data_IF_431462035129
#
_entry.id   IF_431462035129
#
_cell.length_a   1.000
_cell.length_b   1.000
_cell.length_c   1.000
_cell.angle_alpha   90.00
_cell.angle_beta   90.00
_cell.angle_gamma   90.00
#
_symmetry.space_group_name_H-M   'P 1'
#
loop_
_entity.id
_entity.type
_entity.pdbx_description
1 polymer ?
#
# COMPACT_ATOMS: atom_id res chain seq x y z
N UNK A 1 45.80 15.59 -42.66
CA UNK A 1 44.05 15.91 -42.37
C UNK A 1 43.44 14.81 -41.96
N UNK A 2 43.45 14.20 -40.80
CA UNK A 2 42.94 13.08 -39.74
C UNK A 2 41.74 13.75 -38.49
N UNK A 3 40.92 14.26 -39.71
CA UNK A 3 39.82 14.23 -38.64
C UNK A 3 39.19 12.52 -38.11
N UNK A 4 39.38 11.99 -37.05
CA UNK A 4 38.54 10.63 -36.71
C UNK A 4 37.49 11.62 -35.26
N UNK A 5 36.31 11.50 -36.89
CA UNK A 5 35.16 11.68 -36.12
C UNK A 5 34.61 10.94 -34.96
N UNK A 6 34.55 11.63 -33.71
CA UNK A 6 34.53 10.00 -32.23
C UNK A 6 33.17 11.01 -32.47
N UNK A 7 32.50 9.79 -32.52
CA UNK A 7 30.76 9.23 -32.17
C UNK A 7 30.79 9.48 -31.29
N UNK A 8 30.15 10.68 -29.92
CA UNK A 8 29.79 10.64 -28.87
C UNK A 8 28.93 9.91 -29.28
N UNK A 9 28.33 8.67 -28.18
CA UNK A 9 26.95 8.67 -28.41
C UNK A 9 26.14 8.81 -27.15
N UNK A 10 25.43 9.84 -27.12
CA UNK A 10 24.45 10.36 -25.95
C UNK A 10 23.81 9.60 -25.33
N UNK A 11 24.05 8.49 -24.68
CA UNK A 11 23.15 7.83 -23.49
C UNK A 11 21.89 8.71 -22.96
N UNK A 12 21.13 8.66 -23.71
CA UNK A 12 19.59 9.31 -23.03
C UNK A 12 19.18 8.00 -22.06
N UNK A 13 19.03 8.82 -20.28
CA UNK A 13 18.57 8.30 -20.01
C UNK A 13 16.26 8.73 -19.69
N UNK A 14 15.98 7.54 -19.52
CA UNK A 14 14.88 7.86 -18.75
C UNK A 14 14.37 8.95 -18.08
N UNK A 15 13.49 9.92 -18.46
CA UNK A 15 13.19 10.82 -16.87
C UNK A 15 12.89 9.90 -15.23
N UNK A 16 12.22 10.07 -14.61
CA UNK A 16 11.95 10.09 -13.37
C UNK A 16 10.41 10.01 -13.66
N UNK A 17 9.80 8.95 -12.63
CA UNK A 17 8.57 8.82 -12.95
C UNK A 17 8.50 10.20 -11.43
N UNK A 18 6.77 10.45 -11.66
CA UNK A 18 6.40 11.26 -10.84
C UNK A 18 4.83 11.30 -10.60
N UNK A 19 4.31 11.98 -9.43
CA UNK A 19 3.07 11.80 -8.72
C UNK A 19 2.78 10.35 -8.61
N UNK A 20 3.12 9.61 -7.43
CA UNK A 20 3.32 8.65 -7.02
C UNK A 20 2.37 8.65 -6.12
N UNK A 21 0.91 7.87 -6.27
CA UNK A 21 -0.19 7.58 -5.10
C UNK A 21 -0.01 6.07 -4.49
N UNK A 22 -0.39 5.88 -3.53
CA UNK A 22 -0.64 4.89 -3.29
C UNK A 22 -2.09 4.94 -2.38
N UNK A 23 -2.80 3.85 -2.74
CA UNK A 23 -3.97 3.69 -2.07
C UNK A 23 -3.79 1.98 -1.22
N UNK A 24 -4.79 1.99 -0.29
CA UNK A 24 -4.92 0.20 -0.11
C UNK A 24 -5.92 -0.43 -0.31
N UNK A 25 -5.51 -1.37 -0.70
CA UNK A 25 -6.74 -2.39 -1.62
C UNK A 25 -6.92 -3.27 -0.57
N UNK A 26 -6.49 -4.21 0.48
CA UNK A 26 -6.74 -4.70 1.34
C UNK A 26 -5.99 -4.98 2.81
N UNK A 27 -5.88 -5.45 3.62
CA UNK A 27 -4.70 -5.49 4.87
C UNK A 27 -3.78 -5.90 4.37
N UNK A 28 -3.92 -6.45 3.12
CA UNK A 28 -2.38 -7.36 2.93
C UNK A 28 -1.81 -6.51 1.47
N UNK A 29 -2.72 -5.36 0.72
CA UNK A 29 -2.72 -5.12 -0.63
C UNK A 29 -2.85 -3.85 -0.59
N UNK A 30 -1.92 -3.13 -1.98
CA UNK A 30 -1.78 -1.37 -2.03
C UNK A 30 -1.76 -1.39 -4.10
N UNK A 31 -2.43 -0.30 -4.00
CA UNK A 31 -2.03 0.16 -5.40
C UNK A 31 -0.71 1.04 -5.49
N UNK A 32 -0.52 0.85 -6.26
CA UNK A 32 0.72 1.84 -6.30
C UNK A 32 0.68 2.65 -7.78
N UNK A 33 0.29 3.80 -8.09
CA UNK A 33 0.29 4.20 -9.09
C UNK A 33 0.98 5.91 -9.35
N UNK A 34 1.77 6.19 -10.62
CA UNK A 34 2.60 6.87 -11.14
C UNK A 34 2.08 7.93 -12.25
N UNK A 35 3.01 9.10 -12.52
CA UNK A 35 2.82 9.34 -14.02
C UNK A 35 4.25 9.12 -14.81
N UNK A 36 4.21 9.16 -15.82
CA UNK A 36 4.82 8.90 -16.75
C UNK A 36 5.97 10.00 -16.58
N UNK A 37 7.67 9.34 -16.69
CA UNK A 37 8.28 10.98 -17.22
C UNK A 37 8.02 11.69 -18.22
N UNK A 38 8.14 12.97 -17.77
CA UNK A 38 8.26 14.00 -19.15
C UNK A 38 9.90 14.18 -20.07
N UNK A 39 10.22 13.48 -21.11
CA UNK A 39 11.12 13.58 -21.36
C UNK A 39 12.12 12.69 -21.14
N UNK A 40 13.07 12.42 -21.41
CA UNK A 40 14.61 11.59 -21.67
C UNK A 40 14.22 10.24 -22.59
N UNK A 41 15.01 9.28 -22.57
CA UNK A 41 14.64 7.81 -23.62
C UNK A 41 13.31 7.23 -22.79
N UNK A 42 12.60 6.68 -24.29
CA UNK A 42 11.72 5.63 -24.10
C UNK A 42 11.61 5.24 -22.82
N UNK A 43 10.53 5.13 -22.20
CA UNK A 43 10.36 3.85 -21.00
C UNK A 43 9.83 2.59 -21.52
N UNK A 44 10.44 1.87 -21.48
CA UNK A 44 10.75 -0.38 -21.79
C UNK A 44 9.88 -0.40 -20.71
N UNK A 45 10.13 -0.17 -19.43
CA UNK A 45 9.42 -0.73 -18.23
C UNK A 45 8.95 0.31 -17.06
N UNK A 46 8.70 -0.52 -15.90
CA UNK A 46 8.99 0.31 -14.42
C UNK A 46 9.67 -0.52 -13.32
N UNK A 47 10.41 -0.23 -12.12
CA UNK A 47 10.25 -1.53 -11.16
C UNK A 47 9.80 -0.53 -10.15
N UNK A 48 9.07 -0.83 -9.77
CA UNK A 48 8.20 -0.84 -8.09
C UNK A 48 9.15 -1.48 -6.83
N UNK A 49 10.01 -0.35 -6.46
CA UNK A 49 10.74 -1.14 -5.46
C UNK A 49 9.64 -0.67 -3.60
N UNK A 50 9.86 -1.30 -3.06
CA UNK A 50 8.98 -1.60 -1.55
C UNK A 50 9.85 -1.98 -0.44
N UNK A 51 9.80 -1.67 0.59
CA UNK A 51 10.33 -2.26 1.79
C UNK A 51 9.27 -2.27 3.08
N UNK A 52 9.42 -2.60 3.97
CA UNK A 52 8.70 -2.31 5.75
C UNK A 52 9.85 -1.76 6.54
N UNK A 53 9.09 -0.57 7.28
CA UNK A 53 9.89 0.09 8.07
C UNK A 53 9.92 1.62 8.41
N UNK A 54 10.62 2.48 9.53
CA UNK A 54 10.06 3.04 9.74
C UNK A 54 11.24 4.13 9.35
N UNK A 55 11.17 4.74 8.61
CA UNK A 55 12.06 5.86 7.50
C UNK A 55 13.52 6.20 7.66
N UNK A 56 14.58 5.12 7.77
CA UNK A 56 15.97 5.17 7.25
C UNK A 56 16.13 4.61 5.98
N UNK A 57 14.87 4.66 5.15
CA UNK A 57 15.30 4.00 3.50
C UNK A 57 15.74 5.00 2.76
N UNK A 58 17.13 5.19 2.12
CA UNK A 58 17.16 6.23 1.14
C UNK A 58 17.05 5.56 0.04
N UNK A 59 17.09 6.55 -1.05
CA UNK A 59 17.39 6.37 -2.39
C UNK A 59 18.04 4.82 -3.02
N UNK A 60 19.02 5.03 -2.78
CA UNK A 60 20.69 4.42 -2.74
C UNK A 60 20.42 2.87 -1.99
N UNK A 61 19.39 2.56 -0.91
CA UNK A 61 19.45 1.18 -0.40
C UNK A 61 18.03 0.32 -0.59
N UNK A 62 17.32 1.34 -1.92
CA UNK A 62 16.58 0.62 -2.55
C UNK A 62 16.29 -0.29 -3.24
N UNK A 63 17.55 -0.22 -3.86
CA UNK A 63 17.76 -1.17 -5.06
C UNK A 63 18.41 -2.57 -4.57
N UNK A 64 19.38 -2.59 -3.44
CA UNK A 64 19.65 -3.42 -2.46
C UNK A 64 19.28 -4.55 -1.44
N UNK A 65 18.08 -4.01 -0.88
CA UNK A 65 17.48 -4.65 0.43
C UNK A 65 15.90 -4.63 0.27
N UNK A 66 15.33 -4.22 -1.14
CA UNK A 66 13.82 -4.27 -0.61
C UNK A 66 13.30 -5.03 -1.63
N UNK A 67 12.00 -5.54 -1.52
CA UNK A 67 11.18 -6.30 -2.41
C UNK A 67 11.07 -5.27 -3.45
N UNK A 68 10.71 -6.20 -4.98
CA UNK A 68 10.43 -5.24 -6.11
C UNK A 68 9.60 -6.04 -6.88
N UNK A 69 8.64 -5.17 -7.78
CA UNK A 69 7.67 -5.92 -8.78
C UNK A 69 7.93 -5.19 -10.23
N UNK A 70 8.69 -5.53 -11.05
CA UNK A 70 8.59 -5.69 -12.62
C UNK A 70 6.44 -5.32 -13.55
N UNK A 71 7.07 -4.01 -14.20
CA UNK A 71 5.07 -3.42 -14.35
C UNK A 71 6.06 -3.19 -16.23
N UNK A 72 5.28 -2.93 -17.08
CA UNK A 72 5.61 -2.77 -18.16
C UNK A 72 5.64 -1.67 -18.71
N UNK A 73 6.50 -0.89 -19.44
CA UNK A 73 6.15 0.60 -19.60
C UNK A 73 5.18 1.18 -20.36
N UNK A 74 3.77 0.23 -20.78
CA UNK A 74 2.88 0.85 -21.27
C UNK A 74 1.92 0.88 -19.98
N UNK A 75 2.38 0.50 -18.62
CA UNK A 75 1.28 0.80 -17.53
C UNK A 75 1.29 1.82 -16.22
N UNK A 76 1.40 1.84 -15.90
CA UNK A 76 1.19 3.15 -14.97
C UNK A 76 0.86 3.12 -13.38
N UNK A 77 0.41 1.51 -13.17
CA UNK A 77 0.24 1.64 -11.82
C UNK A 77 0.66 -0.29 -11.82
N UNK A 78 0.56 -0.11 -10.37
CA UNK A 78 1.12 -2.08 -9.70
C UNK A 78 0.10 -2.50 -8.56
N UNK A 79 -0.37 -3.53 -8.52
CA UNK A 79 -0.79 -3.66 -7.19
C UNK A 79 0.16 -4.73 -6.88
N UNK A 80 0.46 -4.67 -5.60
CA UNK A 80 1.39 -5.33 -4.48
C UNK A 80 0.80 -5.36 -3.99
N UNK A 81 1.29 -7.16 -2.96
CA UNK A 81 0.37 -8.25 -2.39
C UNK A 81 0.86 -8.84 -1.29
N UNK A 82 0.48 -9.52 -0.45
CA UNK A 82 1.50 -10.09 0.68
C UNK A 82 2.27 -8.98 1.45
N UNK A 83 1.82 -7.61 1.65
CA UNK A 83 2.28 -7.21 2.98
C UNK A 83 1.88 -7.21 4.01
N UNK A 84 2.67 -6.89 4.98
CA UNK A 84 1.58 -6.91 6.65
C UNK A 84 1.02 -5.43 7.11
N UNK A 85 0.25 -5.82 7.48
CA UNK A 85 -0.75 -4.48 7.93
C UNK A 85 -0.48 -4.32 9.48
N UNK A 86 -0.68 -2.85 9.44
CA UNK A 86 0.18 -2.22 10.55
C UNK A 86 1.18 -1.78 10.02
N UNK A 87 2.32 -1.68 9.64
CA UNK A 87 3.51 -1.24 9.04
C UNK A 87 3.55 -0.17 8.14
N UNK A 88 4.27 0.26 8.15
CA UNK A 88 4.77 1.93 7.31
C UNK A 88 5.62 0.82 6.40
N UNK A 89 5.53 1.39 4.88
CA UNK A 89 5.98 0.71 3.85
C UNK A 89 6.32 2.35 3.01
N UNK A 90 8.06 2.40 2.58
CA UNK A 90 8.33 3.10 1.25
C UNK A 90 8.57 2.51 0.31
N UNK A 91 7.79 3.25 -0.43
CA UNK A 91 7.81 2.99 -2.02
C UNK A 91 8.46 3.83 -3.29
N UNK A 92 9.27 3.42 -3.71
CA UNK A 92 9.81 4.50 -5.45
C UNK A 92 9.47 3.46 -6.17
N UNK A 93 9.60 4.49 -7.24
CA UNK A 93 8.74 3.75 -8.99
C UNK A 93 10.32 4.02 -10.17
N UNK A 94 10.86 3.28 -10.65
CA UNK A 94 11.70 3.32 -11.47
C UNK A 94 12.16 2.82 -12.75
N UNK A 95 11.84 4.14 -13.36
CA UNK A 95 11.52 3.87 -15.09
C UNK A 95 13.06 3.13 -15.61
N UNK A 96 12.75 2.32 -16.43
CA UNK A 96 13.71 1.72 -17.24
C UNK A 96 13.78 2.08 -18.84
N UNK A 97 14.34 2.26 -19.46
CA UNK A 97 14.93 2.28 -20.65
C UNK A 97 15.99 1.29 -21.17
N UNK A 98 16.11 1.33 -22.20
CA UNK A 98 17.43 0.42 -23.23
C UNK A 98 18.71 0.36 -22.66
N UNK A 99 19.06 1.48 -21.61
CA UNK A 99 20.32 1.62 -21.38
C UNK A 99 20.78 2.27 -19.82
N UNK A 100 19.67 2.90 -19.66
CA UNK A 100 20.15 3.61 -18.35
C UNK A 100 18.29 3.79 -17.51
N UNK A 101 18.24 3.57 -16.69
CA UNK A 101 16.69 3.68 -15.46
C UNK A 101 17.15 5.25 -14.62
N UNK A 102 15.88 5.76 -13.83
CA UNK A 102 15.75 6.74 -13.33
C UNK A 102 14.63 6.76 -12.25
N UNK A 103 14.77 7.35 -10.81
CA UNK A 103 14.18 6.61 -9.67
C UNK A 103 13.12 7.92 -9.21
N UNK A 104 12.06 7.56 -9.25
CA UNK A 104 11.20 8.66 -8.31
C UNK A 104 11.24 8.87 -6.97
N UNK A 105 10.75 10.08 -6.30
CA UNK A 105 11.06 10.55 -5.13
C UNK A 105 10.30 9.23 -4.40
N UNK A 106 11.04 9.24 -2.97
CA UNK A 106 10.12 7.87 -1.81
C UNK A 106 9.13 8.94 -1.72
N UNK A 107 8.29 7.98 -1.49
CA UNK A 107 7.11 7.77 -0.84
C UNK A 107 6.38 6.83 0.20
N UNK A 108 6.25 7.15 1.91
CA UNK A 108 6.02 6.75 2.45
C UNK A 108 4.35 6.47 2.76
N UNK A 109 4.21 5.24 3.45
CA UNK A 109 2.21 4.47 3.58
C UNK A 109 2.19 4.06 4.50
N UNK A 110 1.36 4.03 5.56
CA UNK A 110 0.76 3.69 6.14
C UNK A 110 -0.01 2.62 6.12
N UNK A 111 0.38 1.57 6.35
CA UNK A 111 -0.73 0.29 5.74
C UNK A 111 -1.93 0.12 7.10
N UNK A 112 -3.19 -0.03 6.82
CA UNK A 112 -4.38 -0.01 7.70
C UNK A 112 -4.52 -1.25 7.70
N UNK A 113 -5.38 -1.47 8.83
CA UNK A 113 -6.47 -2.81 8.95
C UNK A 113 -7.03 -3.21 7.75
N UNK A 114 -7.37 -4.09 7.47
CA UNK A 114 -8.72 -4.53 6.79
C UNK A 114 -9.97 -4.45 8.11
N UNK A 115 -11.06 -3.94 7.74
CA UNK A 115 -12.33 -3.53 7.85
C UNK A 115 -12.54 -5.32 8.90
N UNK A 116 -12.70 -4.36 10.44
CA UNK A 116 -12.93 -5.69 11.04
C UNK A 116 -14.32 -5.88 11.22
N UNK A 117 -14.55 -7.17 10.45
CA UNK A 117 -15.63 -7.71 10.87
C UNK A 117 -15.69 -8.71 12.38
N UNK A 118 -15.78 -8.11 13.61
CA UNK A 118 -15.57 -8.65 14.68
C UNK A 118 -17.17 -9.45 14.82
N UNK A 119 -16.58 -10.40 15.23
CA UNK A 119 -18.02 -11.35 16.22
C UNK A 119 -18.31 -11.32 17.27
N UNK A 120 -19.34 -10.44 17.32
CA UNK A 120 -19.93 -10.33 18.29
C UNK A 120 -21.17 -11.58 19.24
N UNK A 121 -20.83 -12.03 20.28
CA UNK A 121 -21.74 -12.76 21.01
C UNK A 121 -22.46 -11.74 21.77
N UNK A 122 -23.86 -12.32 22.23
CA UNK A 122 -24.19 -12.26 23.40
C UNK A 122 -25.36 -13.21 23.95
N UNK A 123 -25.58 -13.39 24.90
CA UNK A 123 -25.38 -14.47 25.71
C UNK A 123 -26.41 -13.55 26.73
N UNK A 124 -27.53 -14.11 27.46
CA UNK A 124 -28.61 -13.85 28.78
C UNK A 124 -27.99 -14.22 29.88
N UNK A 125 -27.28 -14.02 30.55
CA UNK A 125 -26.96 -14.62 31.90
C UNK A 125 -28.32 -14.56 32.76
N UNK A 126 -28.80 -13.34 32.80
CA UNK A 126 -30.23 -13.69 33.92
C UNK A 126 -31.70 -12.49 32.99
N UNK A 127 -32.49 -12.23 33.40
CA UNK A 127 -33.63 -11.49 32.96
C UNK A 127 -33.36 -9.76 33.04
N UNK A 128 -31.91 -9.67 33.17
CA UNK A 128 -31.42 -8.22 33.45
C UNK A 128 -29.68 -7.81 32.88
N UNK A 129 -29.76 -9.03 32.88
CA UNK A 129 -27.92 -9.56 32.45
C UNK A 129 -27.31 -10.17 31.25
N UNK A 130 -26.91 -9.36 30.34
CA UNK A 130 -26.60 -9.93 29.07
C UNK A 130 -25.08 -9.52 28.81
N UNK A 131 -24.33 -10.74 29.16
CA UNK A 131 -22.67 -10.81 28.74
C UNK A 131 -22.92 -10.76 27.44
N UNK A 132 -21.63 -9.83 26.75
CA UNK A 132 -21.51 -9.70 25.49
C UNK A 132 -20.08 -10.06 25.31
N UNK A 133 -19.52 -10.66 24.51
CA UNK A 133 -18.24 -11.10 24.35
C UNK A 133 -17.81 -10.92 22.78
N UNK A 134 -16.65 -10.63 22.33
CA UNK A 134 -15.93 -10.26 21.13
C UNK A 134 -14.37 -10.66 20.98
N UNK A 135 -14.50 -11.25 19.98
CA UNK A 135 -13.07 -11.67 19.47
C UNK A 135 -12.37 -10.16 19.37
N UNK A 136 -10.59 -10.66 19.71
CA UNK A 136 -9.86 -9.86 20.10
C UNK A 136 -10.09 -8.68 18.45
N UNK A 137 -10.16 -7.31 19.05
CA UNK A 137 -9.89 -6.49 18.07
C UNK A 137 -8.31 -5.89 17.48
N UNK A 138 -8.25 -6.84 16.20
CA UNK A 138 -7.03 -6.06 15.87
C UNK A 138 -6.90 -4.53 15.83
N UNK A 139 -6.34 -4.21 15.92
CA UNK A 139 -5.93 -2.25 16.22
C UNK A 139 -4.75 -2.07 15.77
N UNK A 140 -3.90 -1.33 14.77
CA UNK A 140 -2.09 -0.90 14.73
C UNK A 140 -2.12 0.29 15.67
N UNK A 141 -2.39 0.28 16.27
CA UNK A 141 -2.03 1.05 18.07
C UNK A 141 -2.88 0.64 19.24
N UNK A 142 -2.81 1.14 20.56
CA UNK A 142 -3.27 1.10 21.45
C UNK A 142 -5.20 1.34 21.21
N UNK A 143 -5.75 0.43 21.47
CA UNK A 143 -7.27 0.69 21.66
C UNK A 143 -7.52 1.69 22.74
N UNK A 144 -8.22 2.71 22.45
CA UNK A 144 -8.05 3.42 24.49
C UNK A 144 -9.62 2.90 24.69
N UNK A 145 -10.21 3.26 23.46
CA UNK A 145 -11.36 3.35 24.06
C UNK A 145 -12.82 2.11 23.13
N UNK A 146 -13.68 1.44 23.24
CA UNK A 146 -14.36 1.09 22.90
C UNK A 146 -15.66 1.10 23.36
N UNK A 147 -17.04 1.25 22.50
CA UNK A 147 -18.23 2.16 22.90
C UNK A 147 -19.41 0.63 22.27
N UNK A 148 -19.86 0.54 22.77
CA UNK A 148 -20.81 -1.31 23.07
C UNK A 148 -22.20 -0.25 23.11
N UNK A 149 -22.86 -0.22 21.92
CA UNK A 149 -24.40 -0.07 21.82
C UNK A 149 -25.29 -0.99 21.38
N UNK A 150 -26.76 -0.71 22.22
CA UNK A 150 -27.42 -1.97 22.31
C UNK A 150 -29.03 -1.20 22.39
N UNK A 151 -29.51 -2.27 21.57
CA UNK A 151 -30.92 -1.23 21.12
C UNK A 151 -32.15 -2.62 22.21
N UNK A 152 -33.73 -2.26 22.87
CA UNK A 152 -34.15 -2.74 23.33
C UNK A 152 -35.36 -3.17 22.25
N UNK A 153 -35.75 -4.27 21.79
CA UNK A 153 -37.43 -4.30 21.25
C UNK A 153 -38.22 -5.02 21.98
N UNK A 154 -39.16 -4.80 21.96
CA UNK A 154 -40.81 -5.45 22.52
C UNK A 154 -41.75 -6.67 21.13
N UNK A 155 -41.40 -7.27 21.72
CA UNK A 155 -42.53 -8.37 20.71
C UNK A 155 -43.62 -8.56 21.76
N UNK A 156 -44.98 -7.77 20.95
CA UNK A 156 -46.48 -7.84 21.71
C UNK A 156 -46.77 -9.81 21.71
N UNK A 157 -47.11 -10.57 22.87
CA UNK A 157 -47.25 -12.14 22.11
C UNK A 157 -48.67 -11.66 22.64
N UNK A 158 -49.93 -11.59 21.31
CA UNK A 158 -51.10 -11.53 22.02
C UNK A 158 -51.98 -13.23 22.22
N UNK A 159 -52.22 -12.40 23.65
CA UNK A 159 -53.50 -13.81 24.00
C UNK A 159 -54.72 -13.73 23.28
N UNK A 160 -55.25 -14.94 22.39
CA UNK A 160 -56.63 -15.20 21.71
C UNK A 160 -57.35 -15.35 23.32
N UNK A 161 -58.18 -14.53 23.56
CA UNK A 161 -59.24 -15.03 24.44
C UNK A 161 -60.05 -16.00 23.78
#
# INVERSE_FOLDING_TARGET
HDQSDTIIDFVIVAGSPTLLLVVQTSATSVIVEWSQPSGGATVTGYVVHYSHGDSNTTKSNMTDSTASKSVPGSSTHALITNLTECYNYTFSVEATSEHLSRMSKIFIFKLGESDLSVNVTAEAVSSTVISVQWDHLRACGPVSHLSVKFSVKYTAVSVLL
#
